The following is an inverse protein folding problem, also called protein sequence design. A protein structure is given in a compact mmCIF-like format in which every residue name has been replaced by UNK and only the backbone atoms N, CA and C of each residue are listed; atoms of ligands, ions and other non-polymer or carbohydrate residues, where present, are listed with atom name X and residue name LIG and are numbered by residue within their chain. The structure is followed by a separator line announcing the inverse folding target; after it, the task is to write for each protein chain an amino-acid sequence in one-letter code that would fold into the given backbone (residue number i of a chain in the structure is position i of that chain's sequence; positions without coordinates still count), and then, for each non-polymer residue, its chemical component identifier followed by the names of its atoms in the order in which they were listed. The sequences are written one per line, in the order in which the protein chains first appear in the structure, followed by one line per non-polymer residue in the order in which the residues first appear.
data_IF_616790512142
#
_entry.id   IF_616790512142
#
_cell.length_a   1.000
_cell.length_b   1.000
_cell.length_c   1.000
_cell.angle_alpha   90.00
_cell.angle_beta   90.00
_cell.angle_gamma   90.00
#
_symmetry.space_group_name_H-M   'P 1'
#
loop_
_entity.id
_entity.type
_entity.pdbx_description
1 polymer ?
#
# COMPACT_ATOMS: atom_id res chain seq x y z
N UNK A 1 15.61 16.69 7.60
CA UNK A 1 15.18 15.71 8.73
C UNK A 1 13.07 15.52 8.61
N UNK A 2 12.15 14.61 8.34
CA UNK A 2 11.69 14.14 8.53
C UNK A 2 10.50 14.46 10.23
N UNK A 3 9.87 15.11 10.14
CA UNK A 3 9.29 15.12 11.57
C UNK A 3 8.14 13.83 11.54
N UNK A 4 7.81 12.98 10.92
CA UNK A 4 7.72 11.76 10.78
C UNK A 4 8.04 11.15 9.32
N UNK A 5 7.99 9.97 9.73
CA UNK A 5 8.19 8.49 8.54
C UNK A 5 7.23 7.71 8.32
N UNK A 6 6.84 7.61 7.62
CA UNK A 6 5.80 6.57 7.05
C UNK A 6 6.54 5.58 6.86
N UNK A 7 7.04 4.21 6.89
CA UNK A 7 7.40 2.79 5.67
C UNK A 7 6.37 1.85 5.74
N UNK A 8 5.80 2.04 4.43
CA UNK A 8 4.84 1.24 3.58
C UNK A 8 5.65 0.08 3.88
N UNK A 9 6.46 -0.25 3.35
CA UNK A 9 7.28 -1.96 2.46
C UNK A 9 8.49 -1.77 2.17
N UNK A 10 9.20 -2.59 2.27
CA UNK A 10 10.69 -2.43 1.72
C UNK A 10 10.57 -3.76 0.97
N UNK A 11 11.14 -4.04 -0.06
CA UNK A 11 10.91 -4.63 -1.15
C UNK A 11 12.10 -4.62 -2.16
N UNK A 12 12.46 -5.86 -2.90
CA UNK A 12 13.76 -5.55 -4.20
C UNK A 12 13.38 -4.77 -4.93
N UNK A 13 13.28 -3.29 -5.25
CA UNK A 13 13.76 -2.81 -6.19
C UNK A 13 15.20 -2.13 -6.40
N UNK A 14 14.80 -1.23 -7.53
CA UNK A 14 15.86 -0.79 -8.25
C UNK A 14 17.23 -1.17 -7.90
N UNK A 15 17.71 -2.72 -8.26
CA UNK A 15 18.35 -3.36 -8.33
C UNK A 15 19.63 -3.09 -9.25
N UNK A 16 19.76 -1.81 -9.84
CA UNK A 16 20.52 -1.20 -10.78
C UNK A 16 21.56 -0.10 -9.74
N UNK A 17 20.97 0.40 -9.06
CA UNK A 17 21.66 0.96 -7.91
C UNK A 17 21.68 0.44 -6.44
N UNK A 18 20.65 -0.25 -5.63
CA UNK A 18 21.09 -1.00 -4.87
C UNK A 18 21.57 -2.79 -4.87
N UNK A 19 22.28 -3.23 -4.66
CA UNK A 19 23.19 -4.41 -4.38
C UNK A 19 22.25 -5.61 -4.31
N UNK A 20 21.39 -5.43 -3.38
CA UNK A 20 20.39 -6.68 -2.76
C UNK A 20 19.58 -5.75 -1.89
N UNK A 21 18.78 -7.17 -1.45
CA UNK A 21 17.60 -6.23 -0.46
C UNK A 21 18.40 -5.67 1.17
N UNK A 22 19.65 -6.58 1.59
CA UNK A 22 19.99 -5.94 3.12
C UNK A 22 20.96 -4.79 2.65
N UNK A 23 21.28 -4.07 1.23
CA UNK A 23 21.51 -2.92 1.09
C UNK A 23 20.67 -1.71 1.14
N UNK A 24 19.36 -2.12 0.44
CA UNK A 24 17.65 -1.29 0.55
C UNK A 24 17.68 -1.00 2.18
N UNK A 25 17.49 -2.30 2.83
CA UNK A 25 17.27 -2.35 4.65
C UNK A 25 17.95 -1.39 5.47
N UNK A 26 19.62 -1.32 5.26
CA UNK A 26 20.65 -0.38 5.16
C UNK A 26 20.15 1.05 5.03
N UNK A 27 19.81 1.16 3.90
CA UNK A 27 19.50 2.80 3.71
C UNK A 27 18.42 2.90 4.43
N UNK A 28 16.81 2.34 4.64
CA UNK A 28 15.75 2.39 5.48
C UNK A 28 16.03 2.98 6.69
N UNK A 29 17.02 1.85 7.21
CA UNK A 29 17.62 2.03 8.66
C UNK A 29 18.55 3.67 8.99
N UNK A 30 19.18 3.84 8.25
CA UNK A 30 20.01 5.05 8.22
C UNK A 30 19.12 5.95 8.00
N UNK A 31 17.73 6.01 6.74
CA UNK A 31 16.93 7.31 7.23
C UNK A 31 16.15 6.81 8.19
N UNK A 32 15.92 6.10 9.11
CA UNK A 32 14.51 6.17 10.24
C UNK A 32 15.75 7.08 11.26
N UNK A 33 16.61 6.64 11.13
CA UNK A 33 17.74 7.38 12.28
C UNK A 33 18.15 8.85 12.16
N UNK A 34 17.46 9.55 10.77
CA UNK A 34 17.79 10.89 10.62
C UNK A 34 16.25 11.64 11.29
N UNK A 35 14.92 11.19 11.69
CA UNK A 35 14.35 11.41 12.39
C UNK A 35 14.63 12.12 13.75
N UNK A 36 14.62 12.86 14.33
CA UNK A 36 15.04 14.05 15.56
C UNK A 36 14.15 12.66 16.44
N UNK A 37 14.49 12.92 17.39
CA UNK A 37 14.34 12.34 18.89
C UNK A 37 12.83 12.83 19.14
N UNK A 38 12.28 14.25 18.54
CA UNK A 38 10.84 14.34 18.91
C UNK A 38 9.81 14.18 18.16
N UNK A 39 10.29 13.32 16.95
CA UNK A 39 9.84 12.98 15.81
C UNK A 39 8.73 11.71 16.05
N UNK A 40 8.46 11.35 14.89
CA UNK A 40 7.77 9.90 14.55
C UNK A 40 7.99 8.76 13.80
N UNK A 41 8.26 7.62 13.74
CA UNK A 41 8.22 6.64 12.56
C UNK A 41 6.78 5.76 12.62
N UNK A 42 6.03 5.77 11.55
CA UNK A 42 5.14 5.24 11.47
C UNK A 42 5.35 3.48 10.26
N UNK A 43 5.45 2.59 11.03
CA UNK A 43 5.61 1.42 9.80
C UNK A 43 4.58 -0.04 9.75
N UNK A 44 4.42 -0.81 8.66
CA UNK A 44 3.50 -1.50 8.62
C UNK A 44 4.40 -2.86 9.21
N UNK A 45 3.46 -3.47 9.65
CA UNK A 45 3.71 -4.30 10.90
C UNK A 45 4.19 -5.50 10.29
N UNK A 46 3.42 -6.14 9.29
CA UNK A 46 3.65 -7.52 8.65
C UNK A 46 4.98 -7.00 7.83
N UNK A 47 5.39 -6.48 6.96
CA UNK A 47 6.53 -6.41 5.79
C UNK A 47 7.99 -7.06 7.12
N UNK A 48 8.28 -7.80 6.76
CA UNK A 48 9.98 -8.60 7.83
C UNK A 48 10.35 -7.45 7.65
N UNK A 49 10.97 -6.98 6.54
CA UNK A 49 12.09 -6.13 6.26
C UNK A 49 12.02 -4.47 7.07
N UNK A 50 10.54 -4.18 6.86
CA UNK A 50 10.47 -3.07 7.84
C UNK A 50 10.74 -3.42 8.96
N UNK A 51 10.13 -4.53 9.52
CA UNK A 51 10.50 -4.52 11.39
C UNK A 51 12.43 -4.81 11.68
N UNK A 52 12.92 -5.37 10.94
CA UNK A 52 13.95 -5.39 11.22
C UNK A 52 14.51 -4.09 11.40
N UNK A 53 14.08 -3.23 10.48
CA UNK A 53 14.62 -1.68 10.28
C UNK A 53 14.01 -0.79 11.89
N UNK A 54 12.54 -0.93 12.04
CA UNK A 54 12.14 -0.19 13.97
C UNK A 54 12.61 -1.00 15.02
N UNK A 55 13.06 -2.68 14.73
CA UNK A 55 13.06 -3.42 16.15
C UNK A 55 14.13 -2.20 17.03
N UNK A 56 14.69 -1.58 16.53
CA UNK A 56 15.45 -1.11 18.00
C UNK A 56 15.14 0.80 18.13
N UNK A 57 13.94 1.00 17.26
CA UNK A 57 13.66 2.42 17.33
C UNK A 57 12.57 2.23 18.50
N UNK A 58 12.82 2.89 19.58
CA UNK A 58 11.89 2.92 21.03
C UNK A 58 10.85 4.02 20.55
N UNK A 59 9.40 3.55 20.87
CA UNK A 59 7.96 4.23 20.09
C UNK A 59 8.06 4.21 19.20
N UNK A 60 8.38 3.14 18.31
CA UNK A 60 7.87 3.38 16.91
C UNK A 60 6.44 2.53 16.58
N UNK A 61 5.48 3.18 16.18
CA UNK A 61 4.37 3.32 15.36
C UNK A 61 4.19 2.19 14.92
N UNK A 62 3.34 1.33 15.08
CA UNK A 62 3.08 0.30 14.08
C UNK A 62 1.52 0.20 13.56
N UNK A 63 1.61 -0.21 12.13
CA UNK A 63 -0.41 -0.69 12.25
C UNK A 63 -0.20 -1.97 10.96
N UNK A 64 -1.06 -2.32 10.95
CA UNK A 64 -1.59 -3.59 10.04
C UNK A 64 -3.15 -4.14 10.42
N UNK A 65 -2.81 -5.31 9.91
CA UNK A 65 -4.33 -6.34 10.24
C UNK A 65 -4.18 -6.93 12.15
N UNK A 66 -2.97 -6.78 12.64
CA UNK A 66 -2.82 -7.55 13.63
C UNK A 66 -3.06 -6.44 14.78
N UNK A 67 -4.19 -6.72 15.83
CA UNK A 67 -4.63 -6.02 17.27
C UNK A 67 -3.51 -5.66 18.35
N UNK A 68 -2.13 -6.63 17.83
CA UNK A 68 -1.06 -5.94 18.87
C UNK A 68 -0.32 -4.67 18.04
N UNK A 69 -1.03 -4.10 16.90
CA UNK A 69 -0.32 -3.08 16.37
C UNK A 69 -0.86 -1.89 16.87
N UNK A 70 -0.43 -0.39 16.79
CA UNK A 70 -0.93 0.92 17.65
C UNK A 70 -2.18 0.87 16.74
N UNK A 71 -2.27 0.81 15.33
CA UNK A 71 -3.06 0.98 14.83
C UNK A 71 -3.58 0.16 13.92
N UNK A 72 -5.00 -0.74 13.87
CA UNK A 72 -4.98 -2.02 13.85
C UNK A 72 -6.30 -1.85 12.80
N UNK A 73 -6.46 -2.73 11.58
CA UNK A 73 -7.56 -2.86 10.69
C UNK A 73 -8.25 -3.77 11.11
N UNK A 74 -9.85 -3.99 11.13
CA UNK A 74 -10.79 -4.82 11.47
C UNK A 74 -11.65 -4.72 10.67
N UNK A 75 -12.98 -5.78 10.20
CA UNK A 75 -14.02 -5.79 9.71
C UNK A 75 -14.08 -5.36 7.96
N UNK A 76 -13.14 -5.70 7.85
CA UNK A 76 -12.53 -5.88 6.12
C UNK A 76 -13.50 -6.28 5.08
N UNK A 77 -14.51 -5.24 4.56
CA UNK A 77 -15.22 -5.41 3.29
C UNK A 77 -15.19 -4.91 1.85
N UNK A 78 -16.07 -5.15 0.83
CA UNK A 78 -15.54 -4.68 -0.37
C UNK A 78 -16.91 -4.61 -0.71
N UNK A 79 -17.97 -3.20 -1.75
CA UNK A 79 -18.64 -2.87 -1.54
C UNK A 79 -19.26 -3.52 -2.83
N UNK A 80 -20.45 -3.60 -3.18
CA UNK A 80 -20.65 -3.80 -4.37
C UNK A 80 -19.76 -3.87 -6.23
N UNK A 81 -19.55 -2.37 -5.48
CA UNK A 81 -18.22 -1.46 -6.98
C UNK A 81 -16.47 -1.86 -6.15
N UNK A 82 -16.55 -3.15 -5.46
CA UNK A 82 -14.82 -3.40 -5.05
C UNK A 82 -14.82 -2.40 -4.62
N UNK A 83 -15.12 -1.43 -4.10
CA UNK A 83 -14.28 -0.48 -3.28
C UNK A 83 -14.18 -0.85 -1.49
N UNK A 84 -12.77 -0.79 -0.99
CA UNK A 84 -12.45 -1.18 0.52
C UNK A 84 -13.59 -0.53 1.30
N UNK A 85 -14.02 -1.33 2.62
CA UNK A 85 -14.66 -0.95 3.52
C UNK A 85 -14.02 -1.79 5.09
N UNK A 86 -13.75 -0.81 5.89
CA UNK A 86 -13.18 -1.44 7.18
C UNK A 86 -12.79 -0.29 8.09
N UNK A 87 -12.92 -0.88 9.31
CA UNK A 87 -12.92 0.08 10.56
C UNK A 87 -10.84 -0.06 10.99
N UNK A 88 -11.07 1.38 11.55
CA UNK A 88 -9.48 1.77 12.14
C UNK A 88 -9.54 1.39 13.71
N UNK A 89 -8.60 1.25 14.35
CA UNK A 89 -8.52 0.82 15.81
C UNK A 89 -7.74 1.88 16.18
N UNK A 90 -7.42 2.13 17.04
CA UNK A 90 -6.28 2.62 17.70
C UNK A 90 -5.99 2.28 19.48
N UNK A 91 -4.61 1.66 19.86
CA UNK A 91 -4.78 1.37 21.07
C UNK A 91 -5.67 0.82 21.96
N UNK A 92 -6.83 -0.14 21.12
CA UNK A 92 -8.14 -0.70 22.01
C UNK A 92 -9.13 0.39 21.43
N UNK A 93 -8.99 1.61 21.21
CA UNK A 93 -10.47 2.55 20.63
C UNK A 93 -10.83 2.50 19.39
N UNK A 94 -11.63 2.06 19.00
CA UNK A 94 -12.05 2.43 17.31
C UNK A 94 -12.52 3.43 16.53
N UNK A 95 -11.63 4.03 16.11
CA UNK A 95 -11.44 5.59 15.73
C UNK A 95 -12.69 5.50 14.65
N UNK A 96 -13.57 4.32 14.05
CA UNK A 96 -14.65 4.81 13.07
C UNK A 96 -14.12 3.98 11.50
N UNK A 97 -15.36 3.86 10.96
CA UNK A 97 -15.58 3.08 9.80
C UNK A 97 -15.07 4.01 8.47
N UNK A 98 -13.88 3.32 7.89
CA UNK A 98 -13.82 3.99 6.81
C UNK A 98 -14.26 3.35 5.44
N UNK A 99 -14.17 4.26 4.45
CA UNK A 99 -14.70 3.30 2.82
C UNK A 99 -14.11 4.25 1.90
N UNK A 100 -13.23 3.00 1.13
CA UNK A 100 -12.81 4.49 0.23
C UNK A 100 -13.02 4.18 -0.99
N UNK A 101 -12.12 5.37 -2.07
CA UNK A 101 -13.17 5.05 -3.40
C UNK A 101 -11.94 5.06 -4.51
N UNK A 102 -10.81 4.11 -3.90
CA UNK A 102 -10.06 3.53 -4.39
C UNK A 102 -9.74 2.02 -4.23
N UNK A 103 -9.90 1.50 -5.38
CA UNK A 103 -9.78 -0.12 -5.47
C UNK A 103 -8.87 -0.12 -4.67
N UNK A 104 -9.04 -2.63 -4.11
CA UNK A 104 -7.02 -2.90 -3.74
C UNK A 104 -7.14 -2.92 -2.32
N UNK A 105 -6.52 -3.95 -1.72
CA UNK A 105 -6.34 -4.35 -0.55
C UNK A 105 -4.86 -3.62 0.05
N UNK A 106 -3.88 -3.03 -0.63
CA UNK A 106 -3.18 -2.62 -0.46
C UNK A 106 -3.57 -0.90 -0.59
N UNK A 107 -4.32 -0.57 -0.73
CA UNK A 107 -5.13 0.93 -0.41
C UNK A 107 -5.67 1.36 0.96
N UNK A 108 -5.95 -0.47 1.76
CA UNK A 108 -6.08 -0.17 2.77
C UNK A 108 -5.19 0.70 3.85
N UNK A 109 -4.26 -0.56 3.52
CA UNK A 109 -2.81 -0.49 4.10
C UNK A 109 -2.12 1.08 3.82
N UNK A 110 -2.22 2.02 2.63
CA UNK A 110 -1.64 3.17 2.50
C UNK A 110 -2.89 4.22 3.33
N UNK A 111 -4.06 3.65 2.93
CA UNK A 111 -4.45 4.88 3.72
C UNK A 111 -4.17 3.98 5.51
N UNK A 112 -4.29 3.51 5.84
CA UNK A 112 -4.34 3.42 7.31
C UNK A 112 -2.27 4.25 8.16
N UNK A 113 -1.57 3.88 7.11
CA UNK A 113 -0.57 4.42 7.26
C UNK A 113 -0.77 6.21 7.05
N UNK A 114 -1.50 6.65 6.33
CA UNK A 114 -2.04 8.13 6.32
C UNK A 114 -2.62 8.75 7.11
N UNK A 115 -3.89 7.90 7.57
CA UNK A 115 -4.71 8.00 8.93
C UNK A 115 -4.03 8.05 9.89
N UNK A 116 -2.78 7.09 10.40
CA UNK A 116 -1.90 7.51 11.35
C UNK A 116 -0.65 8.29 11.70
N UNK A 117 -0.38 9.18 10.62
CA UNK A 117 0.54 10.21 9.98
C UNK A 117 -0.75 11.52 10.22
N UNK A 118 -1.53 11.72 10.15
CA UNK A 118 -2.56 12.86 10.15
C UNK A 118 -2.96 12.70 11.96
N UNK A 119 -3.43 11.36 12.53
CA UNK A 119 -3.54 11.35 13.44
C UNK A 119 -2.58 11.73 14.85
N UNK A 120 -1.52 11.22 14.40
CA UNK A 120 -0.32 11.31 15.16
C UNK A 120 -0.01 13.37 15.16
N UNK A 121 -0.69 13.90 13.93
CA UNK A 121 -0.50 15.30 13.90
C UNK A 121 -1.04 15.98 14.85
N UNK A 122 -2.60 15.47 15.27
CA UNK A 122 -3.72 16.07 16.05
C UNK A 122 -4.98 16.15 15.05
N UNK A 123 -4.92 16.07 13.86
CA UNK A 123 -6.41 15.93 13.14
C UNK A 123 -7.72 14.68 13.52
N UNK A 124 -8.41 15.20 13.86
CA UNK A 124 -9.47 14.56 14.16
C UNK A 124 -9.97 13.43 13.28
N UNK A 125 -9.73 11.87 13.59
CA UNK A 125 -10.64 10.71 13.25
C UNK A 125 -11.61 10.69 11.98
N UNK A 126 -12.62 11.87 12.60
CA UNK A 126 -13.71 12.21 11.50
C UNK A 126 -13.40 12.77 9.96
N UNK A 127 -12.46 13.99 10.88
CA UNK A 127 -11.89 14.82 9.57
C UNK A 127 -10.70 13.82 8.46
N UNK A 128 -10.40 13.07 8.79
CA UNK A 128 -9.46 12.00 8.08
C UNK A 128 -9.75 10.79 7.53
N UNK A 129 -11.53 10.05 7.98
CA UNK A 129 -12.13 9.33 7.40
C UNK A 129 -12.95 10.33 6.22
N UNK A 130 -13.54 11.31 6.31
CA UNK A 130 -14.31 11.75 5.59
C UNK A 130 -13.66 12.64 4.20
N UNK A 131 -12.07 12.54 4.75
CA UNK A 131 -10.69 13.01 3.56
C UNK A 131 -10.16 11.38 2.64
N UNK A 132 -10.47 10.42 3.33
CA UNK A 132 -10.31 9.04 2.53
C UNK A 132 -11.41 8.75 1.44
N UNK A 133 -12.67 9.12 2.53
CA UNK A 133 -13.63 8.73 1.18
C UNK A 133 -14.07 9.60 -0.07
N UNK A 134 -13.43 10.69 -0.01
CA UNK A 134 -13.10 11.76 -1.11
C UNK A 134 -11.90 11.82 -1.84
N UNK A 135 -10.93 10.94 -1.37
CA UNK A 135 -9.91 10.60 -2.42
C UNK A 135 -10.55 9.47 -3.37
N UNK A 136 -9.88 9.98 -4.91
CA UNK A 136 -10.12 9.38 -6.28
C UNK A 136 -8.94 8.67 -6.97
N UNK A 137 -8.22 8.43 -5.84
CA UNK A 137 -6.74 8.13 -6.48
C UNK A 137 -6.08 9.35 -7.01
N UNK A 138 -4.79 8.42 -7.46
CA UNK A 138 -3.89 9.18 -8.41
C UNK A 138 -3.32 8.73 -9.80
N UNK A 139 -3.43 9.59 -10.57
CA UNK A 139 -3.31 9.39 -12.23
C UNK A 139 -2.43 8.07 -12.18
N UNK A 140 -3.14 6.97 -13.72
CA UNK A 140 -2.00 5.64 -13.59
C UNK A 140 -1.80 4.92 -12.03
N UNK A 141 -2.88 5.05 -11.24
CA UNK A 141 -2.73 3.71 -10.48
C UNK A 141 -4.86 3.01 -9.84
N UNK A 142 -4.57 2.39 -10.86
CA UNK A 142 -5.65 1.94 -10.65
C UNK A 142 -7.14 2.73 -11.62
N UNK A 143 -6.56 3.66 -12.69
CA UNK A 143 -7.22 4.51 -12.89
C UNK A 143 -7.64 4.19 -14.20
N UNK A 144 -9.50 4.57 -13.81
CA UNK A 144 -10.37 3.96 -15.14
C UNK A 144 -10.62 5.06 -16.03
N UNK A 145 -9.70 4.83 -17.10
CA UNK A 145 -9.73 5.76 -17.77
C UNK A 145 -10.83 5.95 -19.42
N UNK A 146 -11.76 4.92 -18.84
CA UNK A 146 -12.78 4.80 -20.08
C UNK A 146 -13.79 3.41 -19.66
N UNK A 147 -14.88 4.08 -20.41
CA UNK A 147 -15.82 2.71 -21.05
C UNK A 147 -16.01 2.06 -22.03
N UNK A 148 -15.89 1.07 -23.15
CA UNK A 148 -16.19 0.84 -24.29
C UNK A 148 -17.71 1.17 -25.01
N UNK A 149 -18.54 0.93 -25.71
CA UNK A 149 -19.56 1.24 -25.99
C UNK A 149 -20.19 -0.43 -25.88
N UNK A 150 -18.92 -1.14 -25.79
CA UNK A 150 -19.84 -3.12 -25.07
C UNK A 150 -19.41 -2.93 -23.99
N UNK A 151 -18.79 -2.18 -23.00
CA UNK A 151 -18.92 -2.34 -21.73
C UNK A 151 -17.80 -2.79 -21.04
N UNK A 152 -16.37 -2.88 -21.78
CA UNK A 152 -15.22 -3.12 -21.50
C UNK A 152 -14.78 -1.48 -20.95
N UNK A 153 -13.98 -1.69 -19.32
CA UNK A 153 -13.33 -0.92 -18.93
C UNK A 153 -11.89 -0.94 -19.02
N UNK A 154 -11.73 0.04 -18.91
CA UNK A 154 -10.33 0.55 -19.46
C UNK A 154 -9.50 0.98 -18.01
N UNK A 155 -8.49 0.12 -18.46
CA UNK A 155 -8.11 0.80 -16.65
C UNK A 155 -6.25 0.62 -16.75
N UNK A 156 -5.64 1.97 -17.14
CA UNK A 156 -4.39 2.13 -16.61
C UNK A 156 -3.72 2.31 -15.20
N UNK A 157 -2.66 1.67 -14.86
CA UNK A 157 -2.11 1.28 -14.31
C UNK A 157 -0.23 1.55 -14.42
N UNK A 158 0.74 2.64 -13.47
CA UNK A 158 1.84 2.31 -14.03
C UNK A 158 2.59 1.11 -12.99
N UNK A 159 1.94 -0.07 -12.72
CA UNK A 159 2.55 -1.31 -12.28
C UNK A 159 3.63 -1.84 -13.28
N UNK A 160 4.93 -1.52 -12.38
CA UNK A 160 5.93 -2.44 -13.32
C UNK A 160 6.88 -3.13 -12.66
N UNK A 161 6.87 -3.66 -11.33
CA UNK A 161 7.22 -4.56 -10.60
C UNK A 161 6.43 -5.88 -10.04
N UNK A 162 6.43 -7.39 -10.23
CA UNK A 162 5.85 -8.22 -9.64
C UNK A 162 4.50 -7.75 -8.49
N UNK A 163 5.24 -7.66 -7.79
CA UNK A 163 4.51 -6.98 -6.41
C UNK A 163 3.02 -6.03 -6.74
N UNK A 164 3.42 -4.93 -7.31
CA UNK A 164 2.75 -4.36 -7.88
C UNK A 164 1.84 -4.95 -8.82
N UNK A 165 1.93 -5.86 -10.35
CA UNK A 165 1.09 -6.30 -10.74
C UNK A 165 -0.01 -7.03 -10.11
N UNK A 166 0.40 -8.38 -9.02
CA UNK A 166 -0.32 -9.18 -8.40
C UNK A 166 -1.41 -8.30 -7.35
N UNK A 167 -0.93 -7.08 -6.81
CA UNK A 167 -1.94 -6.02 -6.15
C UNK A 167 -3.10 -5.28 -7.28
N UNK A 168 -2.53 -4.93 -8.09
CA UNK A 168 -3.55 -4.41 -9.18
C UNK A 168 -4.46 -5.21 -9.70
N UNK A 169 -3.99 -6.79 -10.09
CA UNK A 169 -4.75 -7.56 -10.63
C UNK A 169 -5.63 -7.96 -9.66
N UNK A 170 -5.44 -8.21 -8.35
CA UNK A 170 -6.39 -8.87 -7.12
C UNK A 170 -7.20 -7.63 -6.71
N UNK A 171 -6.88 -6.29 -6.96
CA UNK A 171 -7.68 -5.24 -7.33
C UNK A 171 -8.83 -5.40 -8.07
N UNK A 172 -8.54 -6.18 -9.02
CA UNK A 172 -9.47 -5.70 -10.04
C UNK A 172 -10.68 -7.10 -10.13
N UNK A 173 -10.60 -8.05 -9.65
CA UNK A 173 -11.08 -9.13 -8.93
C UNK A 173 -12.06 -8.93 -8.10
N UNK A 174 -11.98 -7.64 -7.17
CA UNK A 174 -12.82 -7.55 -6.59
C UNK A 174 -14.15 -6.90 -7.44
N UNK A 175 -13.72 -6.37 -8.58
CA UNK A 175 -14.79 -5.60 -9.07
C UNK A 175 -15.63 -6.03 -10.04
N UNK A 176 -16.67 -6.55 -10.23
CA UNK A 176 -17.74 -7.39 -11.41
C UNK A 176 -16.89 -7.24 -12.64
N UNK A 177 -16.57 -8.33 -13.23
CA UNK A 177 -16.25 -8.27 -14.56
C UNK A 177 -16.64 -10.19 -15.10
N UNK A 178 -16.52 -10.01 -16.32
CA UNK A 178 -16.37 -11.15 -16.63
C UNK A 178 -15.22 -11.77 -17.11
N UNK A 179 -14.08 -11.19 -17.58
CA UNK A 179 -12.72 -11.79 -18.22
C UNK A 179 -11.71 -10.31 -17.73
N UNK A 180 -11.22 -10.56 -17.59
CA UNK A 180 -9.88 -9.99 -17.02
C UNK A 180 -9.04 -10.05 -17.27
N UNK A 181 -8.47 -8.49 -18.46
CA UNK A 181 -7.21 -8.65 -19.39
C UNK A 181 -5.93 -7.98 -19.12
N UNK A 182 -5.08 -8.34 -18.86
CA UNK A 182 -3.72 -7.80 -18.92
C UNK A 182 -2.65 -7.14 -20.11
N UNK A 183 -2.71 -6.29 -20.48
CA UNK A 183 -1.44 -6.06 -21.26
C UNK A 183 -0.29 -5.09 -20.74
N UNK A 184 0.67 -5.65 -21.04
CA UNK A 184 2.04 -5.36 -19.92
C UNK A 184 2.76 -4.88 -20.89
N UNK A 185 3.85 -4.01 -20.64
CA UNK A 185 4.79 -3.74 -21.37
C UNK A 185 5.75 -4.15 -20.23
N UNK A 186 7.33 -4.95 -20.04
CA UNK A 186 8.22 -4.88 -19.48
C UNK A 186 8.62 -3.57 -19.15
N UNK A 187 9.77 -2.96 -18.26
CA UNK A 187 10.16 -1.38 -18.00
C UNK A 187 11.34 -1.69 -17.23
N UNK A 188 12.60 -1.43 -17.94
CA UNK A 188 13.79 -1.72 -17.71
C UNK A 188 14.44 -3.51 -17.92
N UNK A 189 14.96 -3.32 -18.58
CA UNK A 189 16.07 -5.01 -18.54
C UNK A 189 16.41 -5.55 -17.63
N UNK A 190 17.17 -4.30 -16.59
CA UNK A 190 17.81 -5.17 -15.48
C UNK A 190 16.62 -5.87 -14.53
N UNK A 191 15.46 -5.14 -14.48
CA UNK A 191 14.33 -5.26 -13.53
C UNK A 191 13.80 -6.52 -14.00
N UNK A 192 13.75 -6.75 -15.54
CA UNK A 192 12.97 -7.66 -16.22
C UNK A 192 13.79 -8.94 -16.03
N UNK A 193 15.16 -8.88 -16.08
CA UNK A 193 15.98 -10.14 -15.89
C UNK A 193 16.16 -10.62 -14.14
N UNK A 194 16.12 -9.59 -13.64
CA UNK A 194 16.23 -10.22 -12.16
C UNK A 194 14.67 -10.54 -11.22
N UNK A 195 14.23 -10.35 -11.93
CA UNK A 195 12.76 -10.76 -11.57
C UNK A 195 12.04 -11.58 -12.34
N UNK A 196 12.76 -12.42 -12.99
CA UNK A 196 12.09 -12.68 -14.48
C UNK A 196 10.84 -14.07 -14.33
N UNK A 197 11.45 -14.75 -13.31
CA UNK A 197 10.32 -16.21 -12.32
C UNK A 197 9.05 -15.48 -11.99
N UNK A 198 9.34 -14.04 -11.35
CA UNK A 198 7.94 -13.80 -10.13
C UNK A 198 7.15 -12.77 -11.31
N UNK A 199 8.16 -12.24 -12.10
CA UNK A 199 7.07 -11.66 -13.40
C UNK A 199 6.22 -12.50 -14.46
N UNK A 200 7.06 -13.91 -14.55
CA UNK A 200 6.17 -15.13 -15.13
C UNK A 200 5.13 -15.70 -14.35
N UNK A 201 4.94 -15.13 -12.91
CA UNK A 201 4.03 -15.91 -11.97
C UNK A 201 3.11 -14.30 -11.50
N UNK A 202 3.69 -13.46 -11.90
CA UNK A 202 2.46 -12.33 -11.93
C UNK A 202 0.60 -12.14 -12.49
N UNK A 203 0.72 -12.38 -13.31
CA UNK A 203 -0.40 -13.05 -14.44
C UNK A 203 -1.41 -14.00 -14.07
N UNK A 204 -1.05 -14.41 -13.28
CA UNK A 204 -1.69 -15.51 -13.09
C UNK A 204 -3.59 -15.63 -12.66
N UNK A 205 -3.98 -14.52 -12.29
CA UNK A 205 -5.09 -14.25 -12.16
C UNK A 205 -5.46 -12.93 -13.42
N UNK A 206 -4.69 -13.00 -14.52
CA UNK A 206 -5.25 -12.75 -15.67
C UNK A 206 -6.07 -13.92 -16.67
N UNK A 207 -6.98 -13.71 -17.03
CA UNK A 207 -7.17 -14.31 -18.57
C UNK A 207 -6.93 -14.79 -19.58
#
# INVERSE_FOLDING_TARGET
RPKIEVILNIDSDHLDYFKDIEHIVSSFDKFAKIVPEDGKIIAYDANPFVNQVIKDIPGAITYGYNENCTYYITNVAFDGNGMPVFDVNYQGEHLGKVQLSVPGEHNILNAVGAFACCHQLGVAPAVIIDTLDKFKGTQRRFDIVGTTSDGVKLVDDYAHHPTEIKATLSAAHNIPHNRLWCLFQPHTYTRTLALFDDFAEAFAEAD
#
